data_IF_875021770639
#
_entry.id   IF_875021770639
#
_cell.length_a   1.000
_cell.length_b   1.000
_cell.length_c   1.000
_cell.angle_alpha   90.00
_cell.angle_beta   90.00
_cell.angle_gamma   90.00
#
_symmetry.space_group_name_H-M   'P 1'
#
loop_
_entity.id
_entity.type
_entity.pdbx_description
1 polymer ?
#
# COMPACT_ATOMS: atom_id res chain seq x y z
N UNK A 1 -5.43 -20.17 -10.85
CA UNK A 1 -4.45 -20.19 -11.83
C UNK A 1 -3.62 -18.39 -11.26
N UNK A 2 -2.94 -18.99 -11.42
CA UNK A 2 -2.00 -17.78 -10.86
C UNK A 2 -1.49 -16.32 -12.32
N UNK A 3 -1.59 -15.19 -11.77
CA UNK A 3 -2.25 -14.57 -12.83
C UNK A 3 -0.82 -14.46 -12.71
N UNK A 4 0.15 -13.99 -14.03
CA UNK A 4 1.63 -13.59 -14.49
C UNK A 4 1.73 -12.28 -14.68
N UNK A 5 2.28 -11.04 -14.26
CA UNK A 5 2.44 -10.14 -14.67
C UNK A 5 3.86 -9.70 -15.47
N UNK A 6 4.19 -9.40 -16.80
CA UNK A 6 5.57 -8.69 -17.36
C UNK A 6 5.43 -7.45 -16.10
N UNK A 7 7.06 -7.00 -15.90
CA UNK A 7 7.16 -5.44 -15.79
C UNK A 7 6.94 -4.47 -16.17
N UNK A 8 6.35 -4.53 -17.30
CA UNK A 8 5.76 -4.03 -17.81
C UNK A 8 4.15 -3.79 -17.47
N UNK A 9 3.49 -4.66 -17.47
CA UNK A 9 2.30 -4.81 -17.15
C UNK A 9 2.54 -4.46 -15.76
N UNK A 10 3.18 -4.27 -14.81
CA UNK A 10 2.81 -4.33 -13.60
C UNK A 10 3.18 -2.79 -13.19
N UNK A 11 3.79 -2.03 -14.46
CA UNK A 11 3.97 -0.46 -13.86
C UNK A 11 2.83 0.08 -14.62
N UNK A 12 2.16 -0.42 -15.47
CA UNK A 12 1.05 0.18 -16.25
C UNK A 12 0.31 0.31 -15.15
N UNK A 13 -0.22 -1.39 -14.63
CA UNK A 13 -1.63 -1.02 -13.42
C UNK A 13 -1.27 -0.19 -12.47
N UNK A 14 0.09 -0.63 -12.32
CA UNK A 14 0.65 0.45 -10.87
C UNK A 14 0.22 2.13 -11.23
N UNK A 15 0.91 2.39 -12.65
CA UNK A 15 0.35 3.91 -12.64
C UNK A 15 -1.28 3.93 -13.06
N UNK A 16 -1.72 3.03 -13.24
CA UNK A 16 -3.76 3.45 -13.68
C UNK A 16 -3.71 3.31 -12.01
N UNK A 17 -3.81 2.62 -11.32
CA UNK A 17 -4.80 2.28 -10.30
C UNK A 17 -4.24 3.60 -9.07
N UNK A 18 -2.87 3.65 -9.08
CA UNK A 18 -2.58 4.49 -8.38
C UNK A 18 -2.45 5.96 -8.28
N UNK A 19 -2.37 6.19 -9.68
CA UNK A 19 -2.71 7.65 -10.36
C UNK A 19 -3.98 8.18 -10.26
N UNK A 20 -5.47 7.42 -9.89
CA UNK A 20 -6.68 7.39 -9.47
C UNK A 20 -6.86 7.96 -7.80
N UNK A 21 -5.96 7.73 -7.09
CA UNK A 21 -5.97 8.09 -5.78
C UNK A 21 -6.03 9.29 -5.52
N UNK A 22 -7.12 10.25 -4.81
CA UNK A 22 -7.06 11.31 -4.35
C UNK A 22 -5.77 11.91 -3.62
N UNK A 23 -5.20 13.12 -4.34
CA UNK A 23 -4.17 13.32 -3.26
C UNK A 23 -2.36 12.51 -3.87
N UNK A 24 -2.38 11.92 -5.04
CA UNK A 24 -1.57 10.89 -5.20
C UNK A 24 -0.42 12.18 -5.74
N UNK A 25 -0.82 12.52 -6.76
CA UNK A 25 -0.34 13.89 -7.75
C UNK A 25 0.39 14.58 -6.71
N UNK A 26 -0.34 15.12 -6.09
CA UNK A 26 0.34 16.20 -4.80
C UNK A 26 1.21 15.37 -3.90
N UNK A 27 1.00 14.35 -3.52
CA UNK A 27 2.44 13.52 -3.01
C UNK A 27 3.78 13.69 -3.19
N UNK A 28 3.49 13.01 -4.34
CA UNK A 28 4.27 12.93 -5.24
C UNK A 28 5.10 13.75 -6.37
N UNK A 29 5.08 14.73 -6.03
CA UNK A 29 5.17 16.14 -6.71
C UNK A 29 5.49 17.09 -5.16
N UNK A 30 5.66 16.74 -4.23
CA UNK A 30 5.78 17.18 -2.87
C UNK A 30 7.28 16.73 -2.69
N UNK A 31 8.07 18.20 -1.96
CA UNK A 31 9.51 18.20 -1.67
C UNK A 31 9.37 17.47 -0.29
N UNK A 32 10.55 16.36 -0.17
CA UNK A 32 10.80 15.55 1.35
C UNK A 32 10.01 16.14 2.64
N UNK A 33 10.19 17.75 2.35
CA UNK A 33 9.72 18.28 4.11
C UNK A 33 8.45 18.67 3.99
N UNK A 34 7.71 18.65 2.79
CA UNK A 34 6.18 18.22 2.93
C UNK A 34 5.47 17.38 2.73
N UNK A 35 6.03 16.67 2.77
CA UNK A 35 5.51 15.11 2.34
C UNK A 35 4.60 14.77 3.36
N UNK A 36 5.21 15.10 4.44
CA UNK A 36 4.43 14.28 5.85
C UNK A 36 3.15 15.30 6.21
N UNK A 37 3.09 16.48 5.74
CA UNK A 37 2.10 17.96 5.74
C UNK A 37 0.95 17.06 4.86
N UNK A 38 1.35 17.01 3.55
CA UNK A 38 0.48 16.59 2.66
C UNK A 38 -0.01 15.19 2.47
N UNK A 39 0.91 14.29 3.11
CA UNK A 39 -0.02 12.72 3.52
C UNK A 39 -0.68 12.74 4.57
N UNK A 40 -0.79 13.92 5.38
CA UNK A 40 -1.40 14.16 6.44
C UNK A 40 -3.39 14.62 5.92
N UNK A 41 -3.03 15.11 4.60
CA UNK A 41 -4.43 15.85 3.93
C UNK A 41 -4.64 15.03 3.52
N UNK A 42 -4.07 13.51 2.83
CA UNK A 42 -4.32 12.42 1.68
C UNK A 42 -4.08 11.43 2.25
N UNK A 43 -4.43 10.88 3.53
CA UNK A 43 -4.27 9.59 4.14
C UNK A 43 -4.47 8.59 3.19
N UNK A 44 -5.38 8.39 2.43
CA UNK A 44 -5.41 7.07 1.33
C UNK A 44 -4.09 7.27 0.11
N UNK A 45 -3.49 8.28 -0.02
CA UNK A 45 -2.19 8.76 -0.86
C UNK A 45 -1.07 7.71 -0.20
N UNK A 46 -0.88 8.46 0.99
CA UNK A 46 -0.06 8.47 2.21
C UNK A 46 -0.02 6.85 2.14
N UNK A 47 -0.80 6.23 2.34
CA UNK A 47 -1.55 4.52 2.93
C UNK A 47 -0.83 3.90 1.59
N UNK A 48 -1.29 4.28 0.13
CA UNK A 48 -0.62 3.38 -0.87
C UNK A 48 0.85 3.80 -1.30
N UNK A 49 1.53 4.95 -0.99
CA UNK A 49 2.83 5.08 -1.24
C UNK A 49 3.67 4.13 -0.34
N UNK A 50 3.08 4.23 0.70
CA UNK A 50 3.55 3.17 2.02
C UNK A 50 3.71 1.84 1.25
N UNK A 51 2.42 1.84 0.69
CA UNK A 51 1.99 -0.19 0.32
C UNK A 51 3.40 0.09 -0.77
N UNK A 52 3.31 0.06 -1.76
CA UNK A 52 4.39 0.42 -3.08
C UNK A 52 5.86 0.44 -2.19
N UNK A 53 6.32 1.46 -1.34
CA UNK A 53 7.24 1.46 -0.96
C UNK A 53 7.95 -0.19 0.25
N UNK A 54 7.55 -0.37 0.25
CA UNK A 54 6.81 -1.71 1.20
C UNK A 54 7.08 -3.01 0.86
N UNK A 55 6.62 -3.51 -0.66
CA UNK A 55 5.99 -4.65 -0.96
C UNK A 55 7.39 -5.48 -1.05
N UNK A 56 8.69 -5.26 -1.34
CA UNK A 56 10.20 -6.02 -1.10
C UNK A 56 10.39 -6.50 0.52
N UNK A 57 9.14 -5.70 1.22
CA UNK A 57 9.91 -6.23 3.23
C UNK A 57 9.96 -7.60 2.93
N UNK A 58 11.23 -8.28 3.90
CA UNK A 58 11.88 -9.34 3.79
C UNK A 58 11.28 -10.06 5.38
N UNK A 59 10.07 -9.41 5.62
CA UNK A 59 9.92 -9.95 6.91
C UNK A 59 8.20 -10.76 6.47
N UNK A 60 8.55 -12.19 6.61
CA UNK A 60 7.77 -13.19 6.01
C UNK A 60 6.09 -12.47 6.16
N UNK A 61 5.49 -12.60 7.50
CA UNK A 61 4.18 -12.46 7.75
C UNK A 61 3.69 -10.69 7.26
N UNK A 62 4.02 -10.31 7.73
CA UNK A 62 4.15 -8.51 7.29
C UNK A 62 4.25 -7.75 5.79
N UNK A 63 5.62 -8.80 5.24
CA UNK A 63 5.39 -8.65 4.10
C UNK A 63 3.98 -9.22 3.07
N UNK A 64 3.61 -10.21 3.47
CA UNK A 64 2.77 -10.71 2.56
C UNK A 64 1.60 -10.32 2.93
N UNK A 65 1.33 -9.63 3.67
CA UNK A 65 0.00 -8.31 4.30
C UNK A 65 0.06 -7.47 3.28
N UNK A 66 1.51 -6.90 3.28
CA UNK A 66 1.63 -5.76 2.33
C UNK A 66 1.60 -6.18 0.83
N UNK A 67 1.80 -7.50 0.64
CA UNK A 67 1.89 -7.94 -0.91
C UNK A 67 0.40 -7.43 -1.50
N UNK A 68 -0.52 -8.21 -0.29
CA UNK A 68 -1.61 -8.64 -0.74
C UNK A 68 -2.50 -7.59 -0.79
N UNK A 69 -2.30 -6.22 -0.06
CA UNK A 69 -2.64 -5.29 0.18
C UNK A 69 -2.51 -4.24 -1.41
N UNK A 70 -0.76 -4.78 -1.58
CA UNK A 70 -0.44 -3.93 -3.16
C UNK A 70 -1.69 -4.46 -3.90
N UNK A 71 -1.29 -5.72 -4.43
CA UNK A 71 -2.21 -6.70 -5.63
C UNK A 71 -3.93 -6.24 -5.64
N UNK A 72 -4.35 -6.21 -4.41
CA UNK A 72 -5.60 -5.04 -4.08
C UNK A 72 -5.82 -4.27 -4.79
N UNK A 73 -4.68 -3.40 -4.95
CA UNK A 73 -4.91 -2.35 -5.34
C UNK A 73 -4.76 -1.85 -6.87
N UNK A 74 -3.76 -2.88 -6.93
CA UNK A 74 -3.51 -2.87 -8.54
C UNK A 74 -5.09 -3.67 -9.38
N UNK A 75 -6.11 -4.27 -8.41
CA UNK A 75 -7.04 -5.08 -9.26
C UNK A 75 -8.38 -3.83 -9.03
N UNK A 76 -8.35 -3.22 -8.82
CA UNK A 76 -9.06 -1.71 -8.69
C UNK A 76 -10.24 -1.84 -7.21
N UNK A 77 -9.87 -2.47 -6.25
CA UNK A 77 -10.58 -2.33 -5.17
C UNK A 77 -10.24 -1.19 -4.35
N UNK A 78 -11.19 -0.45 -3.57
CA UNK A 78 -11.48 0.49 -3.14
C UNK A 78 -10.59 0.64 -1.93
N UNK A 79 -9.70 2.03 -2.23
CA UNK A 79 -8.43 1.74 -1.15
C UNK A 79 -9.19 1.97 0.32
N UNK A 80 -10.19 2.44 -0.06
CA UNK A 80 -10.81 2.44 2.13
C UNK A 80 -10.99 0.90 2.42
N UNK A 81 -11.14 -0.15 1.73
CA UNK A 81 -11.28 -1.23 1.67
C UNK A 81 -9.79 -2.29 1.87
N UNK A 82 -9.34 -1.45 0.94
CA UNK A 82 -7.76 -2.42 1.14
C UNK A 82 -6.87 -1.88 2.87
N UNK A 83 -7.30 -0.66 3.08
CA UNK A 83 -6.90 0.40 3.51
C UNK A 83 -6.93 -0.74 5.60
N UNK A 84 -8.28 -0.62 5.25
CA UNK A 84 -9.38 -1.49 6.45
C UNK A 84 -8.96 -2.82 6.65
N UNK A 85 -8.69 -3.67 5.26
CA UNK A 85 -8.02 -4.90 5.71
C UNK A 85 -6.76 -4.95 5.79
N UNK A 86 -5.76 -3.97 5.81
CA UNK A 86 -4.76 -4.22 5.79
C UNK A 86 -3.70 -3.60 7.70
N UNK A 87 -4.93 -2.98 8.07
CA UNK A 87 -4.84 -2.10 9.43
C UNK A 87 -5.19 -3.67 10.17
N UNK A 88 -6.20 -4.45 10.09
CA UNK A 88 -6.98 -5.28 10.47
C UNK A 88 -5.53 -6.16 10.86
N UNK A 89 -5.38 -6.85 9.73
CA UNK A 89 -4.49 -7.82 9.22
C UNK A 89 -2.73 -7.69 10.34
N UNK A 90 -2.28 -6.09 10.10
CA UNK A 90 -1.04 -5.88 10.90
C UNK A 90 -1.69 -5.81 11.77
N UNK A 91 -2.88 -5.10 12.68
CA UNK A 91 -3.10 -5.35 13.96
C UNK A 91 -3.43 -6.82 14.68
N UNK A 92 -3.57 -7.27 14.05
CA UNK A 92 -3.44 -9.33 14.30
C UNK A 92 -2.21 -9.54 14.57
N UNK A 93 -1.55 -9.43 13.23
CA UNK A 93 -0.20 -9.89 13.61
C UNK A 93 0.66 -9.62 14.99
N UNK A 94 0.48 -8.11 15.27
CA UNK A 94 1.32 -7.31 15.97
C UNK A 94 0.67 -7.93 17.85
N UNK A 95 -0.58 -8.10 17.67
CA UNK A 95 -1.30 -8.78 19.00
C UNK A 95 -0.63 -9.93 19.20
N UNK A 96 -0.50 -11.29 18.21
CA UNK A 96 -0.19 -12.32 18.23
C UNK A 96 1.48 -12.02 18.55
N UNK A 97 2.23 -11.49 17.81
CA UNK A 97 3.62 -11.56 18.10
C UNK A 97 4.03 -10.69 19.36
N UNK A 98 3.28 -9.70 19.98
CA UNK A 98 3.73 -9.14 21.05
C UNK A 98 3.03 -9.44 22.99
N UNK A 99 2.29 -10.65 22.58
CA UNK A 99 1.89 -11.21 23.94
C UNK A 99 3.00 -12.38 24.01
N UNK A 100 3.56 -12.71 23.05
CA UNK A 100 4.84 -13.86 22.62
C UNK A 100 5.87 -13.94 23.66
N UNK A 101 5.90 -13.70 25.22
CA UNK A 101 6.96 -13.24 25.94
C UNK A 101 7.13 -14.46 26.57
#
# INVERSE_FOLDING_TARGET
MSRIYSMQDLRAREMAAFSSIPGMYELMQADPDQKEEIGAQYPDAAFATMIAGSIFNQNHQLGEITQRAYFSILEGESIGSVRFAYERATDEYWKAHMWDD
#
